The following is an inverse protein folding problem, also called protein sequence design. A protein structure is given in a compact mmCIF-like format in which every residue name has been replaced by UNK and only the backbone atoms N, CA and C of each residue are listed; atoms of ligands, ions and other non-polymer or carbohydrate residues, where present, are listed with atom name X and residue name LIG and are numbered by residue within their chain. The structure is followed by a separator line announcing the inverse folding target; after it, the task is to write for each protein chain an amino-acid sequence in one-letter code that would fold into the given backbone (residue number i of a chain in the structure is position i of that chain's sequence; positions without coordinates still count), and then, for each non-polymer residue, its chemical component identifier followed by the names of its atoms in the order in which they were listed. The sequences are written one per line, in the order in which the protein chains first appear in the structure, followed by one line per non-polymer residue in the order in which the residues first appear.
data_IF_123737591192
#
_entry.id   IF_123737591192
#
_cell.length_a   1.000
_cell.length_b   1.000
_cell.length_c   1.000
_cell.angle_alpha   90.00
_cell.angle_beta   90.00
_cell.angle_gamma   90.00
#
_symmetry.space_group_name_H-M   'P 1'
#
loop_
_entity.id
_entity.type
_entity.pdbx_description
1 polymer ?
#
# COMPACT_ATOMS: atom_id res chain seq x y z
N UNK A 1 21.67 13.17 14.04
CA UNK A 1 22.13 13.16 12.90
C UNK A 1 22.07 11.84 12.09
N UNK A 2 21.88 10.57 12.75
CA UNK A 2 21.76 9.37 11.94
C UNK A 2 20.60 9.49 10.86
N UNK A 3 19.68 9.78 11.48
CA UNK A 3 18.43 9.59 10.83
C UNK A 3 17.86 10.87 9.82
N UNK A 4 18.80 11.81 9.68
CA UNK A 4 18.81 12.99 8.27
C UNK A 4 19.97 12.42 7.40
N UNK A 5 20.39 11.57 7.58
CA UNK A 5 21.46 11.16 6.71
C UNK A 5 20.38 9.70 5.96
N UNK A 6 20.16 9.03 7.07
CA UNK A 6 19.27 8.16 5.98
C UNK A 6 18.27 8.14 5.33
N UNK A 7 17.48 9.82 5.81
CA UNK A 7 16.20 10.58 5.22
C UNK A 7 16.76 10.86 3.91
N UNK A 8 17.93 11.47 3.89
CA UNK A 8 18.66 12.21 2.58
C UNK A 8 19.09 10.51 1.53
N UNK A 9 19.77 9.78 2.02
CA UNK A 9 19.91 8.66 1.38
C UNK A 9 18.58 8.13 0.72
N UNK A 10 18.08 8.02 1.30
CA UNK A 10 16.21 7.16 0.71
C UNK A 10 16.16 8.54 -0.02
N UNK A 11 15.72 9.58 -0.30
CA UNK A 11 15.03 10.33 -1.21
C UNK A 11 16.15 10.42 -2.35
N UNK A 12 17.76 10.57 -2.19
CA UNK A 12 18.43 10.23 -3.11
C UNK A 12 18.13 8.72 -4.22
N UNK A 13 18.06 7.85 -3.54
CA UNK A 13 17.96 6.42 -4.30
C UNK A 13 16.47 6.24 -5.14
N UNK A 14 15.30 6.99 -4.21
CA UNK A 14 14.32 7.02 -5.04
C UNK A 14 14.09 8.14 -5.97
N UNK A 15 15.08 9.44 -6.16
CA UNK A 15 14.88 9.93 -7.45
C UNK A 15 15.80 9.61 -8.58
N UNK A 16 16.93 8.35 -8.22
CA UNK A 16 17.64 7.52 -9.54
C UNK A 16 16.29 6.61 -9.72
N UNK A 17 15.73 6.60 -8.43
CA UNK A 17 14.90 4.84 -9.16
C UNK A 17 13.63 5.46 -10.64
N UNK A 18 13.27 7.02 -10.07
CA UNK A 18 12.56 7.43 -11.03
C UNK A 18 12.80 7.87 -12.16
N UNK A 19 14.00 8.05 -12.31
CA UNK A 19 14.78 8.20 -13.95
C UNK A 19 15.37 6.99 -14.61
N UNK A 20 15.69 5.61 -13.82
CA UNK A 20 15.46 4.45 -14.52
C UNK A 20 14.19 3.69 -14.62
N UNK A 21 13.00 4.21 -14.20
CA UNK A 21 12.20 3.65 -14.41
C UNK A 21 11.21 3.40 -15.96
N UNK A 22 11.57 4.26 -16.81
CA UNK A 22 10.67 4.10 -18.07
C UNK A 22 10.83 2.82 -18.67
N UNK A 23 9.44 1.78 -18.55
CA UNK A 23 7.72 2.89 -18.70
C UNK A 23 7.24 2.68 -17.58
N UNK A 24 7.66 2.62 -16.63
CA UNK A 24 6.71 2.31 -15.43
C UNK A 24 6.99 3.84 -14.57
N UNK A 25 5.33 4.13 -13.79
CA UNK A 25 5.50 5.41 -13.30
C UNK A 25 4.75 5.14 -12.01
N UNK A 26 5.20 5.61 -10.65
CA UNK A 26 4.93 5.30 -9.36
C UNK A 26 4.38 6.82 -8.60
N UNK A 27 3.21 6.37 -8.12
CA UNK A 27 2.64 7.81 -8.00
C UNK A 27 2.16 7.36 -6.52
N UNK A 28 1.93 8.64 -5.80
CA UNK A 28 0.63 8.60 -4.50
C UNK A 28 -0.02 9.43 -4.68
N UNK A 29 -1.12 8.56 -4.85
CA UNK A 29 -2.93 8.73 -4.99
C UNK A 29 -3.22 10.07 -3.90
N UNK A 30 -3.71 11.31 -3.97
CA UNK A 30 -4.29 12.26 -3.18
C UNK A 30 -5.72 11.86 -2.97
N UNK A 31 -6.35 11.77 -1.66
CA UNK A 31 -7.78 11.14 -1.62
C UNK A 31 -8.79 12.20 -2.18
N UNK A 32 -8.31 13.25 -2.99
CA UNK A 32 -9.41 13.48 -3.65
C UNK A 32 -9.65 13.29 -5.35
N UNK A 33 -8.55 12.68 -5.70
CA UNK A 33 -8.11 11.56 -7.39
C UNK A 33 -9.04 10.62 -7.51
N UNK A 34 -10.66 10.70 -7.25
CA UNK A 34 -11.17 10.07 -7.47
C UNK A 34 -11.28 8.56 -8.76
N UNK A 35 -10.94 9.17 -9.74
CA UNK A 35 -10.19 8.24 -11.23
C UNK A 35 -9.02 7.21 -10.41
N UNK A 36 -7.71 7.52 -10.35
CA UNK A 36 -6.74 7.13 -9.84
C UNK A 36 -7.40 5.92 -8.72
N UNK A 37 -8.21 6.75 -7.77
CA UNK A 37 -8.94 5.82 -6.67
C UNK A 37 -9.25 4.03 -7.05
N UNK A 38 -10.10 4.41 -7.76
CA UNK A 38 -11.08 3.76 -8.68
C UNK A 38 -10.30 2.54 -9.48
N UNK A 39 -9.05 2.61 -10.05
CA UNK A 39 -7.84 2.42 -10.64
C UNK A 39 -7.20 1.07 -9.83
N UNK A 40 -6.99 2.06 -8.33
CA UNK A 40 -6.15 1.12 -7.50
C UNK A 40 -7.14 -0.23 -7.11
N UNK A 41 -8.74 0.20 -6.78
CA UNK A 41 -9.75 -0.80 -6.19
C UNK A 41 -10.21 -1.90 -7.22
N UNK A 42 -9.98 -1.35 -8.79
CA UNK A 42 -10.49 -2.28 -9.36
C UNK A 42 -9.36 -3.22 -9.83
N UNK A 43 -8.11 -2.62 -9.44
CA UNK A 43 -6.91 -3.42 -9.44
C UNK A 43 -6.84 -4.33 -8.80
N UNK A 44 -7.13 -4.49 -7.52
CA UNK A 44 -7.20 -5.41 -5.89
C UNK A 44 -8.19 -6.30 -6.27
N UNK A 45 -9.34 -5.91 -6.94
CA UNK A 45 -10.41 -7.13 -6.95
C UNK A 45 -9.90 -7.70 -8.14
N UNK A 46 -9.28 -7.36 -8.94
CA UNK A 46 -9.27 -7.99 -9.71
C UNK A 46 -8.31 -8.86 -9.69
N UNK A 47 -6.96 -8.58 -9.01
CA UNK A 47 -5.84 -9.44 -8.35
C UNK A 47 -6.71 -10.49 -6.88
N UNK A 48 -7.45 -10.33 -6.07
CA UNK A 48 -7.70 -10.44 -4.65
C UNK A 48 -8.81 -11.45 -5.01
N UNK A 49 -9.73 -10.70 -5.96
CA UNK A 49 -11.06 -11.10 -5.89
C UNK A 49 -11.31 -12.29 -7.36
N UNK A 50 -11.08 -11.80 -8.61
CA UNK A 50 -11.16 -12.45 -9.96
C UNK A 50 -10.16 -13.62 -10.40
N UNK A 51 -8.68 -13.17 -10.29
CA UNK A 51 -7.45 -13.80 -10.53
C UNK A 51 -7.32 -15.12 -9.46
N UNK A 52 -7.53 -14.73 -8.10
CA UNK A 52 -8.07 -15.58 -6.91
C UNK A 52 -8.38 -16.80 -7.16
N UNK A 53 -10.05 -16.49 -7.59
CA UNK A 53 -10.76 -17.01 -8.18
C UNK A 53 -10.86 -18.56 -9.12
N UNK A 54 -10.03 -17.87 -10.20
CA UNK A 54 -9.67 -18.32 -11.42
C UNK A 54 -8.34 -19.49 -10.66
N UNK A 55 -7.56 -19.47 -9.50
CA UNK A 55 -6.80 -20.28 -9.09
C UNK A 55 -7.41 -21.87 -8.89
N UNK A 56 -6.22 -22.54 -8.68
CA UNK A 56 -6.93 -24.18 -7.99
C UNK A 56 -7.21 -24.23 -6.82
N UNK A 57 -6.94 -23.77 -5.85
CA UNK A 57 -7.64 -23.17 -4.38
C UNK A 57 -8.74 -22.81 -4.24
N UNK A 58 -9.34 -22.03 -5.57
CA UNK A 58 -10.11 -21.06 -5.39
C UNK A 58 -9.99 -19.75 -4.57
N UNK A 59 -10.70 -18.88 -4.36
CA UNK A 59 -10.97 -17.62 -3.28
C UNK A 59 -10.73 -17.67 -2.14
N UNK A 60 -9.90 -17.73 -1.38
CA UNK A 60 -10.10 -17.59 -0.19
C UNK A 60 -10.74 -16.72 0.49
N UNK A 61 -11.21 -15.71 -0.12
CA UNK A 61 -12.23 -14.85 0.52
C UNK A 61 -13.66 -14.58 -0.05
N UNK A 62 -14.56 -14.54 0.90
CA UNK A 62 -16.04 -14.57 -0.11
C UNK A 62 -16.00 -13.38 -0.52
N UNK A 63 -16.90 -13.77 -1.91
CA UNK A 63 -17.16 -12.82 -2.77
C UNK A 63 -17.24 -10.99 -2.66
N UNK A 64 -17.96 -10.82 -1.59
CA UNK A 64 -18.34 -9.83 -0.66
C UNK A 64 -17.14 -9.39 0.11
N UNK A 65 -16.21 -9.97 0.58
CA UNK A 65 -15.24 -9.36 1.66
C UNK A 65 -14.47 -8.23 0.73
N UNK A 66 -15.06 -7.33 1.32
CA UNK A 66 -14.14 -5.92 1.14
C UNK A 66 -15.24 -5.40 -0.23
N UNK A 67 -15.66 -5.98 -0.53
CA UNK A 67 -16.57 -5.38 -2.01
C UNK A 67 -17.57 -4.45 -1.29
N UNK A 68 -17.38 -3.27 -1.51
CA UNK A 68 -18.66 -1.75 -1.19
C UNK A 68 -19.26 -1.71 -2.25
N UNK A 69 -18.74 -2.01 -3.58
CA UNK A 69 -18.97 -1.30 -4.94
C UNK A 69 -18.82 -2.62 -6.18
N UNK A 70 -19.48 -3.65 -6.38
CA UNK A 70 -19.35 -4.78 -7.57
C UNK A 70 -18.37 -4.65 -8.14
N UNK A 71 -17.11 -4.06 -8.81
CA UNK A 71 -15.91 -4.36 -9.30
C UNK A 71 -14.31 -3.63 -8.25
N UNK A 72 -14.80 -3.09 -7.35
CA UNK A 72 -14.01 -1.91 -6.56
C UNK A 72 -14.24 -3.01 -5.37
N UNK A 73 -12.63 -3.07 -5.51
CA UNK A 73 -12.57 -3.88 -3.34
C UNK A 73 -11.74 -2.68 -2.63
N UNK A 74 -12.65 -2.24 -1.81
CA UNK A 74 -12.26 -1.15 -0.95
C UNK A 74 -13.14 -1.10 0.47
N UNK A 75 -12.91 -0.53 1.71
CA UNK A 75 -13.23 -0.71 2.71
C UNK A 75 -13.55 1.18 3.19
N UNK A 76 -13.91 0.75 4.47
CA UNK A 76 -14.40 1.97 5.55
C UNK A 76 -12.94 2.78 5.40
N UNK A 77 -11.31 2.10 5.52
CA UNK A 77 -10.16 2.78 5.55
C UNK A 77 -9.68 3.55 4.18
N UNK A 78 -10.32 3.01 3.15
CA UNK A 78 -9.64 3.61 1.65
C UNK A 78 -10.09 5.02 1.85
N UNK A 79 -11.17 5.74 2.50
CA UNK A 79 -11.68 6.48 2.35
C UNK A 79 -10.98 7.77 3.50
N UNK A 80 -10.52 7.32 4.38
CA UNK A 80 -9.96 8.15 5.20
C UNK A 80 -8.80 9.36 4.71
N UNK A 81 -8.82 10.55 4.85
CA UNK A 81 -7.82 11.51 4.53
C UNK A 81 -6.76 11.19 5.21
N UNK A 82 -6.39 9.87 6.27
CA UNK A 82 -4.88 9.91 6.94
C UNK A 82 -4.51 8.65 6.07
N UNK A 83 -5.18 7.93 5.14
CA UNK A 83 -4.31 6.82 4.48
C UNK A 83 -4.17 6.71 3.29
N UNK A 84 -2.75 6.21 3.74
CA UNK A 84 -1.83 6.82 1.73
C UNK A 84 -2.03 5.59 0.56
N UNK A 85 -2.14 6.37 -0.38
CA UNK A 85 -2.52 5.28 -1.75
C UNK A 85 -1.23 5.27 -2.37
N UNK A 86 -0.52 3.93 -2.98
CA UNK A 86 0.48 3.75 -4.18
C UNK A 86 -0.24 3.53 -5.44
N UNK A 87 -0.08 3.92 -6.63
CA UNK A 87 -0.40 3.34 -7.37
C UNK A 87 0.69 3.00 -8.43
N UNK A 88 1.01 2.05 -9.19
CA UNK A 88 2.34 1.96 -9.94
C UNK A 88 1.30 1.44 -11.46
N UNK A 89 2.00 2.31 -12.31
CA UNK A 89 1.15 1.75 -13.61
C UNK A 89 2.41 1.48 -14.88
N UNK A 90 2.51 0.27 -15.01
CA UNK A 90 3.52 0.18 -16.66
C UNK A 90 2.86 0.31 -17.72
N UNK A 91 3.33 1.53 -18.81
CA UNK A 91 2.56 1.63 -19.93
C UNK A 91 1.23 1.93 -19.81
N UNK A 92 1.05 2.77 -19.33
CA UNK A 92 -0.37 3.30 -18.24
C UNK A 92 -1.37 2.45 -18.07
N UNK A 93 -1.10 0.94 -17.98
CA UNK A 93 -2.26 0.34 -17.06
C UNK A 93 -1.67 0.29 -16.02
N UNK A 94 -2.90 0.34 -14.74
CA UNK A 94 -2.32 -0.09 -13.51
C UNK A 94 -1.87 -1.67 -13.21
N UNK A 95 -0.92 -1.27 -12.44
CA UNK A 95 0.00 -2.77 -12.34
C UNK A 95 0.25 -3.13 -10.82
N UNK A 96 0.03 -2.10 -10.43
CA UNK A 96 0.57 -2.69 -8.47
C UNK A 96 -0.16 -1.56 -7.61
N UNK A 97 -0.54 -1.97 -6.61
CA UNK A 97 -0.88 -0.74 -5.51
C UNK A 97 -0.72 -1.21 -4.17
N UNK A 98 -0.92 -0.55 -3.39
CA UNK A 98 -0.59 -0.64 -1.46
C UNK A 98 -1.78 0.29 -1.35
N UNK A 99 -1.80 0.16 0.32
CA UNK A 99 -2.49 0.98 1.18
C UNK A 99 -1.59 0.94 2.23
N UNK A 100 -1.61 2.19 2.73
CA UNK A 100 -1.01 2.85 3.80
C UNK A 100 -1.97 3.22 5.18
N UNK A 101 -2.53 2.45 6.09
CA UNK A 101 -2.99 3.02 7.83
C UNK A 101 -2.11 3.69 8.46
N UNK A 102 -2.82 4.52 8.46
CA UNK A 102 -1.92 5.47 9.63
C UNK A 102 -3.01 5.30 11.30
N UNK A 103 -1.78 4.38 11.70
CA UNK A 103 -1.76 4.32 13.62
C UNK A 103 -2.27 4.83 14.16
N UNK A 104 -1.55 6.22 13.82
CA UNK A 104 -2.05 7.70 14.89
C UNK A 104 -3.37 7.73 14.38
N UNK A 105 -4.34 7.33 13.59
CA UNK A 105 -5.56 8.14 13.69
C UNK A 105 -6.67 6.96 13.84
N UNK A 106 -6.53 5.49 13.24
CA UNK A 106 -6.86 4.24 13.61
C UNK A 106 -6.30 3.46 13.91
N UNK A 107 -7.03 2.09 14.80
CA UNK A 107 -6.10 0.80 14.62
C UNK A 107 -5.52 0.46 13.13
N UNK A 108 -4.47 -0.24 13.23
CA UNK A 108 -4.50 -1.34 12.25
C UNK A 108 -4.64 -2.23 11.74
N UNK A 109 -5.20 -2.42 10.44
CA UNK A 109 -5.85 -3.41 9.69
C UNK A 109 -5.61 -5.13 10.81
N UNK A 110 -4.63 -4.93 10.67
CA UNK A 110 -4.04 -6.19 11.49
C UNK A 110 -4.91 -6.37 12.87
N UNK A 111 -5.12 -5.43 13.84
CA UNK A 111 -6.19 -5.09 15.14
C UNK A 111 -7.14 -4.88 14.89
N UNK A 112 -7.88 -4.52 13.65
CA UNK A 112 -8.95 -4.54 13.50
C UNK A 112 -9.40 -5.61 13.17
N UNK A 113 -9.14 -6.68 13.01
CA UNK A 113 -9.30 -8.06 12.06
C UNK A 113 -8.70 -9.44 13.50
N UNK A 114 -8.02 -8.45 14.77
CA UNK A 114 -7.56 -9.28 15.84
C UNK A 114 -6.82 -10.38 15.37
N UNK A 115 -5.96 -10.11 14.62
CA UNK A 115 -4.96 -11.34 14.07
C UNK A 115 -3.67 -10.92 14.96
N UNK A 116 -2.98 -9.86 15.02
CA UNK A 116 -2.34 -9.91 15.88
C UNK A 116 -2.63 -8.51 17.02
N UNK A 117 -1.41 -8.33 18.17
CA UNK A 117 -1.76 -7.29 19.01
C UNK A 117 -0.40 -6.74 18.75
N UNK A 118 -0.03 -5.48 17.16
CA UNK A 118 0.75 -5.10 16.65
C UNK A 118 1.30 -4.12 17.91
N UNK A 119 0.34 -3.01 18.53
CA UNK A 119 1.34 -2.11 19.62
C UNK A 119 1.06 -2.71 20.66
N UNK A 120 1.03 -3.46 21.62
CA UNK A 120 1.38 -4.49 22.34
C UNK A 120 2.81 -4.93 22.17
N UNK A 121 2.89 -5.61 20.86
CA UNK A 121 4.11 -6.36 20.57
C UNK A 121 5.39 -5.19 20.63
N UNK A 122 5.02 -4.61 19.69
CA UNK A 122 6.16 -3.47 19.21
C UNK A 122 6.73 -2.30 20.52
N UNK A 123 5.67 -2.70 21.50
CA UNK A 123 5.93 -1.40 23.00
C UNK A 123 7.42 -1.42 23.53
N UNK A 124 8.28 -2.65 23.36
CA UNK A 124 9.37 -2.17 24.03
C UNK A 124 10.73 -1.49 23.02
N UNK A 125 9.76 -1.56 21.72
CA UNK A 125 10.98 -1.31 20.59
C UNK A 125 10.68 -0.16 19.84
N UNK A 126 9.89 0.78 20.86
CA UNK A 126 9.24 1.95 19.75
C UNK A 126 8.75 3.16 20.85
N UNK A 127 8.97 4.18 20.77
CA UNK A 127 8.98 5.15 21.73
C UNK A 127 7.29 5.26 21.98
N UNK A 128 6.44 5.76 20.94
CA UNK A 128 4.90 5.60 20.82
C UNK A 128 4.59 4.47 19.77
N UNK A 129 4.08 3.24 20.21
CA UNK A 129 3.42 2.21 19.97
C UNK A 129 2.21 2.93 18.93
N UNK A 130 1.83 4.12 18.97
CA UNK A 130 0.52 4.58 18.08
C UNK A 130 0.94 5.30 16.86
N UNK A 131 2.48 5.69 16.91
CA UNK A 131 3.20 6.69 15.49
C UNK A 131 3.73 5.44 14.84
N UNK A 132 2.97 4.32 14.36
CA UNK A 132 3.41 3.24 13.59
C UNK A 132 2.34 3.26 12.44
N UNK A 133 2.70 2.62 11.45
CA UNK A 133 2.25 2.88 9.95
C UNK A 133 1.89 0.96 9.25
N UNK A 134 0.81 0.98 8.56
CA UNK A 134 0.84 -0.50 8.25
C UNK A 134 0.64 -0.49 6.89
N UNK A 135 1.59 -0.82 5.84
CA UNK A 135 1.24 -1.44 4.23
C UNK A 135 0.35 -2.57 4.41
N UNK A 136 -0.93 -2.02 3.95
CA UNK A 136 -1.63 -2.95 3.84
C UNK A 136 -2.04 -3.50 2.13
N UNK A 137 -3.49 -4.25 1.56
CA UNK A 137 -3.92 -4.52 0.65
C UNK A 137 -2.44 -4.32 -0.30
N UNK A 138 -0.85 -4.97 -0.08
CA UNK A 138 -0.31 -5.24 -1.51
C UNK A 138 -0.89 -5.80 -2.90
N UNK A 139 -0.92 -5.62 -3.28
CA UNK A 139 -1.24 -6.32 -4.73
C UNK A 139 -0.77 -5.86 -6.11
N UNK A 140 0.06 -6.85 -6.61
CA UNK A 140 0.96 -6.61 -7.90
C UNK A 140 0.17 -7.51 -8.78
N UNK A 141 -0.09 -7.30 -10.27
CA UNK A 141 -0.32 -7.81 -11.50
C UNK A 141 0.80 -9.42 -11.58
N UNK A 142 0.30 -10.17 -12.20
CA UNK A 142 0.90 -11.29 -12.68
C UNK A 142 2.29 -10.57 -13.85
N UNK A 143 1.90 -9.32 -14.71
CA UNK A 143 2.73 -9.82 -15.47
C UNK A 143 4.22 -8.77 -15.14
N UNK A 144 4.11 -8.40 -13.68
CA UNK A 144 5.06 -7.23 -13.23
C UNK A 144 5.86 -8.30 -12.43
N UNK A 145 5.65 -10.01 -12.19
CA UNK A 145 6.64 -10.94 -11.27
C UNK A 145 7.63 -10.95 -11.71
N UNK A 146 9.12 -10.98 -10.83
CA UNK A 146 10.22 -10.45 -11.17
C UNK A 146 10.73 -9.59 -11.63
N UNK A 147 9.77 -8.41 -11.27
CA UNK A 147 10.24 -7.25 -11.86
C UNK A 147 10.80 -6.19 -10.04
N UNK A 148 11.72 -5.73 -10.18
CA UNK A 148 11.77 -4.62 -9.05
C UNK A 148 10.45 -3.75 -8.55
N UNK A 149 9.44 -3.81 -8.84
CA UNK A 149 8.32 -2.83 -8.89
C UNK A 149 7.80 -3.47 -7.13
N UNK A 150 8.05 -4.71 -6.76
CA UNK A 150 7.56 -4.75 -5.56
C UNK A 150 8.56 -4.07 -4.37
N UNK A 151 10.00 -4.31 -4.70
CA UNK A 151 10.84 -4.18 -3.96
C UNK A 151 10.92 -2.20 -3.94
N UNK A 152 10.29 -1.40 -5.00
CA UNK A 152 10.02 -0.05 -4.93
C UNK A 152 9.02 0.27 -4.47
N UNK A 153 7.80 0.08 -4.61
CA UNK A 153 6.72 -0.20 -3.31
C UNK A 153 6.78 0.21 -1.84
N UNK A 154 7.81 -0.86 -1.34
CA UNK A 154 7.69 -0.65 0.27
C UNK A 154 9.27 0.46 -0.13
N UNK A 155 9.88 0.72 -0.78
CA UNK A 155 10.85 2.18 -0.60
C UNK A 155 10.33 3.37 -0.92
N UNK A 156 9.26 2.97 -1.36
CA UNK A 156 7.86 4.51 -1.67
C UNK A 156 7.27 4.39 0.04
N UNK A 157 6.87 3.12 0.43
CA UNK A 157 5.99 3.62 1.65
C UNK A 157 7.68 4.65 2.91
N UNK A 158 8.87 3.73 2.87
CA UNK A 158 8.95 4.57 3.80
C UNK A 158 9.11 6.16 3.30
N UNK A 159 9.37 6.42 2.28
CA UNK A 159 9.02 8.05 1.66
C UNK A 159 8.01 8.86 2.72
N UNK A 160 6.33 7.89 2.36
CA UNK A 160 5.64 8.27 3.56
C UNK A 160 5.73 8.39 4.87
N UNK A 161 5.69 7.30 5.18
CA UNK A 161 6.29 7.32 7.21
C UNK A 161 7.42 8.73 6.98
N UNK A 162 8.53 8.61 6.85
CA UNK A 162 9.19 9.92 6.65
C UNK A 162 8.58 11.37 6.55
N UNK A 163 7.92 11.24 5.14
CA UNK A 163 6.88 12.75 5.10
C UNK A 163 5.87 12.60 6.13
N UNK A 164 5.44 12.01 7.03
CA UNK A 164 3.96 11.66 7.87
C UNK A 164 4.79 11.95 9.46
N UNK A 165 5.95 11.75 9.46
CA UNK A 165 7.23 11.52 10.85
C UNK A 165 6.85 10.55 11.80
N UNK A 166 6.14 9.36 10.76
CA UNK A 166 5.82 7.47 11.67
C UNK A 166 7.24 7.28 12.04
N UNK A 167 7.38 6.46 13.05
CA UNK A 167 8.80 5.83 13.59
C UNK A 167 9.38 4.55 13.13
#
# INVERSE_FOLDING_TARGET
MLANAAKNMIKTRLAATQVAAAPLNVEWVHPSDSSALSEIYRLRYQVMVSDAAKSKRGNPFPPDHYCIKGDEFRDSYDDLDSTGHILIRHKGLAVASARIVNGNFVPLEAEKYNWIDVRGSLKPFVKDPNNIAEPSRVVACRSIRGTNVVPLMYLHCLDWFMNNNIE
#
